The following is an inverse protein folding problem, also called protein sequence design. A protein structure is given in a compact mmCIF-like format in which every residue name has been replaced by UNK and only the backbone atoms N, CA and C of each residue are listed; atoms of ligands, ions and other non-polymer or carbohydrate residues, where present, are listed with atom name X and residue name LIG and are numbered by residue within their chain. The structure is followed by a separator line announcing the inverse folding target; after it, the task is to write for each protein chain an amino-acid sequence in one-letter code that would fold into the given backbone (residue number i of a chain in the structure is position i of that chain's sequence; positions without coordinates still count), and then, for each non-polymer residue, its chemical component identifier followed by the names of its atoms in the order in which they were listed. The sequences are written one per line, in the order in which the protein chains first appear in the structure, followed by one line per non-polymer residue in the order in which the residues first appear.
data_IF_582291341179
#
_entry.id   IF_582291341179
#
_cell.length_a   1.000
_cell.length_b   1.000
_cell.length_c   1.000
_cell.angle_alpha   90.00
_cell.angle_beta   90.00
_cell.angle_gamma   90.00
#
_symmetry.space_group_name_H-M   'P 1'
#
loop_
_entity.id
_entity.type
_entity.pdbx_description
1 polymer ?
#
# COMPACT_ATOMS: atom_id res chain seq x y z
N UNK A 1 -2.77 -30.83 23.95
CA UNK A 1 -2.97 -29.73 23.19
C UNK A 1 -1.74 -29.50 22.14
N UNK A 2 -2.04 -29.42 20.97
CA UNK A 2 -1.18 -29.24 20.22
C UNK A 2 -0.57 -27.86 20.17
N UNK A 3 1.11 -27.28 20.15
CA UNK A 3 1.18 -26.31 19.86
C UNK A 3 1.82 -26.34 18.56
N UNK A 4 0.48 -25.05 17.78
CA UNK A 4 0.81 -24.72 16.69
C UNK A 4 1.67 -23.45 16.58
N UNK A 5 3.09 -23.96 15.69
CA UNK A 5 3.71 -22.68 15.53
C UNK A 5 3.73 -21.40 14.68
N UNK A 6 3.84 -20.57 15.45
CA UNK A 6 3.70 -19.06 14.03
C UNK A 6 4.58 -19.14 13.19
N UNK A 7 3.58 -18.41 12.49
CA UNK A 7 4.06 -18.38 11.15
C UNK A 7 5.56 -17.65 10.97
N UNK A 8 6.35 -16.85 12.17
CA UNK A 8 7.71 -16.36 11.70
C UNK A 8 8.81 -17.85 12.14
N UNK A 9 8.45 -18.36 13.32
CA UNK A 9 9.18 -19.70 13.46
C UNK A 9 8.72 -21.02 12.17
N UNK A 10 7.57 -21.11 11.96
CA UNK A 10 7.68 -21.51 10.59
C UNK A 10 8.44 -21.60 9.29
N UNK A 11 8.16 -20.34 9.05
CA UNK A 11 9.43 -19.30 7.83
C UNK A 11 10.76 -20.20 7.82
N UNK A 12 11.14 -19.92 9.41
CA UNK A 12 12.55 -19.33 10.00
C UNK A 12 12.81 -21.17 9.81
N UNK A 13 12.36 -21.81 10.27
CA UNK A 13 12.37 -23.71 9.95
C UNK A 13 12.54 -24.12 8.15
N UNK A 14 11.35 -23.59 7.68
CA UNK A 14 11.42 -23.88 6.72
C UNK A 14 12.23 -23.36 5.40
N UNK A 15 13.07 -22.18 6.00
CA UNK A 15 13.76 -21.19 5.01
C UNK A 15 13.28 -20.48 3.80
N UNK A 16 11.60 -20.37 3.83
CA UNK A 16 10.70 -19.82 3.03
C UNK A 16 11.08 -17.86 3.09
N UNK A 17 10.36 -17.35 2.56
CA UNK A 17 10.68 -15.99 2.19
C UNK A 17 8.89 -15.66 3.38
N UNK A 18 9.24 -14.64 4.34
CA UNK A 18 8.19 -13.60 5.05
C UNK A 18 8.40 -12.61 4.48
N UNK A 19 7.01 -12.35 4.06
CA UNK A 19 6.04 -11.33 3.80
C UNK A 19 5.00 -10.48 4.60
N UNK A 20 6.17 -9.73 5.28
CA UNK A 20 5.05 -8.33 6.34
C UNK A 20 4.66 -7.61 5.66
N UNK A 21 3.63 -7.39 5.86
CA UNK A 21 2.83 -6.53 4.82
C UNK A 21 2.56 -5.34 5.90
N UNK A 22 2.73 -3.85 6.29
CA UNK A 22 2.73 -2.85 6.51
C UNK A 22 3.61 -3.14 7.84
N UNK A 23 4.64 -3.49 8.04
CA UNK A 23 5.38 -3.67 9.19
C UNK A 23 5.09 -2.49 10.33
N UNK A 24 4.93 -1.15 10.01
CA UNK A 24 4.76 -0.24 10.97
C UNK A 24 3.67 0.28 11.61
N UNK A 25 2.60 -0.86 11.10
CA UNK A 25 1.09 -0.76 11.83
C UNK A 25 1.41 -2.28 13.05
N UNK A 26 2.12 -2.66 13.06
CA UNK A 26 2.26 -3.99 14.40
C UNK A 26 2.71 -3.73 15.30
N UNK A 27 2.57 -4.85 16.50
CA UNK A 27 2.56 -3.31 17.63
C UNK A 27 3.86 -3.91 18.15
N UNK A 28 4.16 -3.18 19.36
CA UNK A 28 5.85 -2.65 19.68
C UNK A 28 6.36 -4.28 19.86
N UNK A 29 5.18 -5.01 20.91
CA UNK A 29 5.88 -6.59 20.90
C UNK A 29 6.62 -7.09 19.80
N UNK A 30 5.66 -6.98 18.85
CA UNK A 30 5.54 -7.83 17.44
C UNK A 30 7.26 -7.32 16.77
N UNK A 31 7.80 -6.64 16.61
CA UNK A 31 8.83 -5.53 16.67
C UNK A 31 9.84 -5.75 17.04
N UNK A 32 9.73 -6.06 18.31
CA UNK A 32 10.79 -6.94 19.49
C UNK A 32 11.21 -8.18 18.86
N UNK A 33 10.28 -9.03 18.44
CA UNK A 33 10.40 -10.40 17.91
C UNK A 33 11.05 -10.20 17.23
N UNK A 34 10.44 -9.57 15.77
CA UNK A 34 11.27 -9.50 14.59
C UNK A 34 12.55 -8.87 14.47
N UNK A 35 12.74 -7.90 15.46
CA UNK A 35 14.12 -7.58 15.56
C UNK A 35 15.42 -8.35 15.80
N UNK A 36 14.79 -9.16 17.09
CA UNK A 36 15.41 -10.29 17.36
C UNK A 36 15.71 -11.15 16.54
N UNK A 37 14.49 -11.63 15.50
CA UNK A 37 15.18 -12.59 14.32
C UNK A 37 15.65 -12.11 12.89
N UNK A 38 15.80 -10.86 13.11
CA UNK A 38 16.39 -10.15 11.99
C UNK A 38 17.89 -9.58 12.11
N UNK A 39 18.00 -9.98 13.62
CA UNK A 39 19.67 -9.70 13.69
C UNK A 39 20.78 -10.68 13.37
N UNK A 40 22.11 -10.18 13.05
CA UNK A 40 22.70 -11.06 12.25
C UNK A 40 23.13 -12.62 12.71
N UNK A 41 22.78 -13.13 14.17
CA UNK A 41 22.22 -14.45 14.65
C UNK A 41 21.05 -14.91 14.04
N UNK A 42 20.35 -14.14 13.68
CA UNK A 42 19.19 -14.44 12.81
C UNK A 42 18.18 -15.53 13.41
N UNK A 43 17.69 -15.62 14.98
CA UNK A 43 17.63 -17.06 15.51
C UNK A 43 16.08 -16.08 16.51
N UNK A 44 15.56 -16.96 17.35
CA UNK A 44 14.59 -15.81 17.96
C UNK A 44 14.77 -17.33 18.83
N UNK A 45 14.40 -16.81 20.60
CA UNK A 45 14.28 -17.77 21.81
C UNK A 45 12.90 -17.64 21.96
N UNK A 46 12.20 -19.22 22.08
CA UNK A 46 11.38 -19.65 22.41
C UNK A 46 10.82 -19.81 23.76
N UNK A 47 10.53 -18.59 24.60
CA UNK A 47 10.27 -18.87 26.16
C UNK A 47 8.92 -19.68 26.54
N UNK A 48 8.02 -19.77 25.92
CA UNK A 48 6.72 -20.96 26.17
C UNK A 48 7.28 -22.32 25.99
N UNK A 49 8.31 -22.60 25.38
CA UNK A 49 9.26 -24.06 24.78
C UNK A 49 10.46 -24.26 25.66
N UNK A 50 10.49 -23.66 26.87
CA UNK A 50 11.36 -24.00 27.73
C UNK A 50 12.79 -23.24 27.34
N UNK A 51 12.76 -22.01 26.28
CA UNK A 51 14.25 -21.79 26.31
C UNK A 51 14.46 -22.22 24.87
N UNK A 52 13.82 -23.27 23.96
CA UNK A 52 14.54 -23.59 22.76
C UNK A 52 14.58 -22.42 21.46
N UNK A 53 15.52 -22.44 21.32
CA UNK A 53 16.32 -21.31 20.15
C UNK A 53 15.94 -21.78 18.89
N UNK A 54 15.32 -21.34 17.98
CA UNK A 54 15.10 -21.36 16.47
C UNK A 54 16.33 -20.61 15.58
N UNK A 55 17.02 -21.24 15.06
CA UNK A 55 18.10 -20.61 14.31
C UNK A 55 17.14 -20.57 12.90
N UNK A 56 17.22 -19.57 12.06
CA UNK A 56 16.47 -19.39 10.54
C UNK A 56 17.63 -20.38 9.56
N UNK A 57 17.18 -20.77 8.92
CA UNK A 57 17.71 -21.42 7.72
C UNK A 57 18.21 -20.44 6.58
N UNK A 58 19.22 -20.89 6.30
CA UNK A 58 20.31 -19.79 5.44
C UNK A 58 19.15 -19.23 4.03
N UNK A 59 18.66 -20.12 3.57
CA UNK A 59 17.60 -19.68 2.54
C UNK A 59 16.52 -18.53 2.73
N UNK A 60 16.11 -18.41 4.27
CA UNK A 60 14.88 -17.58 5.26
C UNK A 60 15.88 -16.11 4.62
N UNK A 61 14.37 -15.68 3.89
CA UNK A 61 14.33 -14.38 3.69
C UNK A 61 12.95 -13.38 3.86
N UNK A 62 13.11 -12.72 4.56
CA UNK A 62 12.31 -11.35 4.97
C UNK A 62 12.04 -9.90 4.14
N UNK A 63 10.68 -10.02 3.65
CA UNK A 63 10.14 -8.29 2.85
C UNK A 63 9.11 -7.96 3.57
N UNK A 64 9.45 -6.48 3.87
CA UNK A 64 7.73 -5.70 4.42
C UNK A 64 8.12 -4.99 3.54
N UNK A 65 6.67 -4.25 3.75
CA UNK A 65 6.28 -3.36 3.65
C UNK A 65 5.96 -1.91 4.28
N UNK A 66 6.35 -0.76 4.24
CA UNK A 66 6.12 0.57 5.15
C UNK A 66 5.33 1.33 4.51
N UNK A 67 4.06 1.21 5.13
CA UNK A 67 3.04 2.34 4.37
C UNK A 67 3.11 3.94 5.11
N UNK A 68 3.10 4.85 4.65
CA UNK A 68 3.42 6.12 4.42
C UNK A 68 2.94 6.76 6.19
N UNK A 69 3.64 7.64 6.81
CA UNK A 69 3.14 7.82 8.26
C UNK A 69 2.50 9.13 8.00
N UNK A 70 1.52 9.66 7.37
CA UNK A 70 0.21 9.96 6.90
C UNK A 70 -0.96 9.21 7.17
N UNK A 71 -0.76 7.73 7.14
CA UNK A 71 -1.35 7.20 7.01
C UNK A 71 -1.72 6.85 8.58
N UNK A 72 -3.68 6.87 9.27
CA UNK A 72 -3.55 6.80 10.67
C UNK A 72 -3.33 5.27 10.73
N UNK A 73 -2.81 5.04 12.11
CA UNK A 73 -2.47 3.78 12.68
C UNK A 73 -0.83 3.11 12.36
N UNK A 74 -0.30 4.38 11.37
CA UNK A 74 1.15 3.90 10.78
C UNK A 74 2.16 4.46 12.30
N UNK A 75 3.52 4.07 12.27
CA UNK A 75 4.05 4.35 13.69
C UNK A 75 5.64 4.58 12.45
N UNK A 76 6.58 5.25 13.20
CA UNK A 76 8.16 5.29 12.96
C UNK A 76 8.45 3.95 13.30
N UNK A 77 8.91 3.40 11.97
CA UNK A 77 10.20 2.40 12.64
C UNK A 77 11.25 2.98 13.49
N UNK A 78 11.54 2.34 14.36
CA UNK A 78 12.71 2.21 15.36
C UNK A 78 14.06 2.44 14.22
N UNK A 79 15.17 3.25 15.14
CA UNK A 79 16.48 3.08 13.80
C UNK A 79 17.12 1.88 14.06
N UNK A 80 16.84 0.98 15.38
CA UNK A 80 17.32 -0.59 15.01
C UNK A 80 16.68 -1.29 14.05
N UNK A 81 15.54 -1.22 14.18
CA UNK A 81 14.85 -2.16 13.27
C UNK A 81 14.87 -1.99 11.62
N UNK A 82 14.97 -0.26 11.25
CA UNK A 82 15.43 0.28 9.92
C UNK A 82 16.95 -0.65 9.69
N UNK A 83 17.99 -0.64 10.06
CA UNK A 83 18.91 -0.98 10.22
C UNK A 83 19.16 -2.69 9.70
N UNK A 84 17.95 -3.60 9.82
CA UNK A 84 17.75 -4.74 9.69
C UNK A 84 17.46 -4.89 8.01
N UNK A 85 16.95 -4.11 7.42
CA UNK A 85 16.25 -3.59 6.38
C UNK A 85 17.71 -2.62 5.29
N UNK A 86 18.64 -3.07 5.30
CA UNK A 86 19.90 -2.66 4.14
C UNK A 86 19.09 -2.32 2.63
N UNK A 87 18.44 -3.05 2.35
CA UNK A 87 17.96 -2.90 0.79
C UNK A 87 16.59 -2.09 1.08
N UNK A 88 16.65 -0.84 0.71
CA UNK A 88 14.88 -0.12 0.28
C UNK A 88 14.66 0.25 -0.37
N UNK A 89 13.48 0.02 -1.21
CA UNK A 89 12.94 0.13 -2.64
C UNK A 89 11.67 1.20 -2.40
N UNK A 90 11.82 2.07 -2.65
CA UNK A 90 10.84 3.07 -3.04
C UNK A 90 10.23 3.18 -4.31
N UNK A 91 8.90 2.75 -3.90
CA UNK A 91 8.10 2.63 -4.72
C UNK A 91 6.93 3.93 -5.13
N UNK A 92 7.57 4.45 -6.35
CA UNK A 92 6.59 6.04 -6.45
C UNK A 92 5.03 5.51 -7.97
N UNK A 93 4.30 6.54 -7.87
CA UNK A 93 3.57 6.30 -9.04
C UNK A 93 4.32 6.24 -10.44
N UNK A 94 3.97 4.60 -11.37
CA UNK A 94 4.37 5.16 -12.30
C UNK A 94 3.80 5.70 -13.60
N UNK A 95 4.28 6.50 -14.54
CA UNK A 95 4.30 7.58 -15.76
C UNK A 95 2.69 7.13 -16.23
N UNK A 96 2.31 7.67 -16.60
CA UNK A 96 0.99 7.57 -17.05
C UNK A 96 0.59 6.02 -17.87
N UNK A 97 1.61 6.18 -19.36
CA UNK A 97 1.69 5.26 -20.27
C UNK A 97 2.31 3.75 -19.44
N UNK A 98 2.78 4.13 -18.26
CA UNK A 98 2.76 2.71 -17.65
C UNK A 98 1.54 2.27 -16.35
N UNK A 99 0.99 3.59 -15.92
CA UNK A 99 -0.14 3.30 -15.61
C UNK A 99 -1.27 3.08 -16.37
N UNK A 100 -1.58 2.88 -17.52
CA UNK A 100 -2.52 2.79 -18.55
C UNK A 100 -2.29 0.99 -18.70
N UNK A 101 -1.22 0.62 -19.24
CA UNK A 101 -0.41 -0.55 -19.35
C UNK A 101 -0.68 -1.79 -18.47
N UNK A 102 -0.66 -1.32 -16.88
CA UNK A 102 -1.30 -2.00 -15.79
C UNK A 102 -2.73 -2.12 -15.95
N UNK A 103 -3.53 -0.66 -16.14
CA UNK A 103 -4.55 -1.07 -16.27
C UNK A 103 -5.91 -1.85 -17.14
N UNK A 104 -5.04 -1.62 -18.42
CA UNK A 104 -5.23 -2.88 -19.53
C UNK A 104 -5.01 -4.40 -18.83
N UNK A 105 -4.50 -4.75 -17.83
CA UNK A 105 -4.70 -5.61 -17.38
C UNK A 105 -5.83 -6.18 -16.66
N UNK A 106 -6.18 -5.80 -16.42
CA UNK A 106 -7.07 -5.71 -15.38
C UNK A 106 -8.59 -5.17 -16.09
N UNK A 107 -8.84 -5.15 -17.10
CA UNK A 107 -10.05 -4.56 -17.80
C UNK A 107 -10.00 -5.31 -19.24
N UNK A 108 -10.95 -5.60 -20.25
CA UNK A 108 -10.93 -6.11 -21.24
C UNK A 108 -11.34 -5.11 -22.62
N UNK A 109 -11.89 -4.28 -22.49
CA UNK A 109 -11.62 -3.19 -23.15
C UNK A 109 -12.02 -1.85 -22.76
N UNK A 110 -10.97 -1.34 -22.58
CA UNK A 110 -10.56 0.11 -21.99
C UNK A 110 -11.06 0.97 -23.15
N UNK A 111 -11.71 1.63 -22.74
CA UNK A 111 -11.83 3.18 -23.77
C UNK A 111 -10.92 4.04 -23.07
N UNK A 112 -9.66 4.10 -23.85
CA UNK A 112 -8.11 4.84 -24.30
C UNK A 112 -8.17 6.07 -23.96
N UNK A 113 -9.28 6.73 -24.28
CA UNK A 113 -9.23 8.52 -24.15
C UNK A 113 -9.85 8.88 -22.76
N UNK A 114 -10.82 8.16 -22.25
CA UNK A 114 -11.20 8.02 -20.95
C UNK A 114 -10.43 7.67 -19.94
N UNK A 115 -9.91 6.58 -19.94
CA UNK A 115 -8.87 6.10 -19.13
C UNK A 115 -7.83 6.70 -19.10
N UNK A 116 -7.13 7.30 -20.05
CA UNK A 116 -6.06 7.97 -19.71
C UNK A 116 -6.26 9.90 -19.19
N UNK A 117 -7.63 9.66 -19.29
CA UNK A 117 -8.54 11.59 -18.62
C UNK A 117 -8.35 11.12 -17.03
N UNK A 118 -8.75 9.58 -16.70
CA UNK A 118 -8.88 9.51 -15.43
C UNK A 118 -7.60 9.22 -14.71
N UNK A 119 -6.29 8.63 -15.30
CA UNK A 119 -5.29 8.68 -15.25
C UNK A 119 -4.30 10.03 -14.84
N UNK A 120 -4.71 11.07 -15.67
CA UNK A 120 -4.78 12.46 -15.48
C UNK A 120 -5.44 13.24 -14.22
N UNK A 121 -6.68 13.03 -13.88
CA UNK A 121 -7.29 13.53 -12.59
C UNK A 121 -6.21 12.85 -11.76
N UNK A 122 -6.21 11.25 -11.58
CA UNK A 122 -5.34 10.84 -10.40
C UNK A 122 -4.33 11.34 -9.89
N UNK A 123 -3.45 11.81 -10.98
CA UNK A 123 -2.19 12.71 -10.96
C UNK A 123 -2.06 13.89 -10.74
N UNK A 124 -2.81 14.94 -11.31
CA UNK A 124 -3.56 15.61 -10.43
C UNK A 124 -3.87 16.46 -9.08
N UNK A 125 -4.88 14.90 -8.49
CA UNK A 125 -5.13 14.87 -7.01
C UNK A 125 -3.81 13.94 -6.28
N UNK A 126 -3.07 13.58 -7.08
CA UNK A 126 -1.38 13.42 -6.13
C UNK A 126 -0.72 14.16 -6.06
N UNK A 127 -0.98 15.25 -7.05
CA UNK A 127 -0.03 16.48 -6.84
C UNK A 127 -0.35 17.36 -6.14
N UNK A 128 -1.20 17.35 -6.07
CA UNK A 128 -2.04 18.57 -4.85
C UNK A 128 -1.59 18.10 -3.37
N UNK A 129 -1.99 16.67 -2.99
CA UNK A 129 -1.76 15.85 -2.02
C UNK A 129 -0.28 16.07 -1.42
N UNK A 130 0.35 15.91 -2.37
CA UNK A 130 2.04 15.76 -2.31
C UNK A 130 2.53 17.13 -1.74
N UNK A 131 1.55 18.28 -2.39
CA UNK A 131 2.18 19.83 -1.53
C UNK A 131 1.47 19.85 -0.81
N UNK A 132 0.32 19.16 0.31
CA UNK A 132 -0.16 19.38 1.22
C UNK A 132 -1.61 19.99 1.13
N UNK A 133 -2.05 20.40 -0.53
CA UNK A 133 -3.51 21.13 -0.38
C UNK A 133 -4.59 19.88 -0.47
N UNK A 134 -4.61 19.32 -0.80
CA UNK A 134 -5.60 17.75 -0.25
C UNK A 134 -4.85 16.80 0.28
N UNK A 135 -5.71 16.30 1.30
CA UNK A 135 -5.81 15.37 2.35
C UNK A 135 -5.27 13.60 1.92
N UNK A 136 -5.76 13.27 0.61
CA UNK A 136 -5.57 12.14 0.14
C UNK A 136 -5.01 11.79 -1.12
N UNK A 137 -4.22 11.23 -1.58
CA UNK A 137 -3.58 10.92 -3.21
C UNK A 137 -4.10 9.23 -3.26
N UNK A 138 -4.80 9.61 -4.68
CA UNK A 138 -5.13 8.49 -5.36
C UNK A 138 -4.50 7.16 -5.23
N UNK A 139 -4.43 6.40 -5.52
CA UNK A 139 -3.89 4.91 -5.50
C UNK A 139 -3.89 4.20 -6.68
N UNK A 140 -3.69 3.40 -7.55
CA UNK A 140 -3.24 2.44 -8.97
C UNK A 140 -4.73 1.89 -8.80
N UNK A 141 -5.13 1.32 -7.44
CA UNK A 141 -6.44 0.70 -7.46
C UNK A 141 -7.59 1.12 -7.30
N UNK A 142 -7.56 2.72 -7.14
CA UNK A 142 -8.55 3.63 -7.53
C UNK A 142 -8.63 4.04 -9.20
N UNK A 143 -7.40 4.05 -9.81
CA UNK A 143 -7.49 4.44 -11.83
C UNK A 143 -7.93 2.67 -12.12
N UNK A 144 -7.79 1.57 -11.49
CA UNK A 144 -8.52 0.33 -12.12
C UNK A 144 -9.60 0.29 -11.88
N UNK A 145 -10.28 0.95 -10.61
CA UNK A 145 -11.71 0.60 -10.33
C UNK A 145 -12.40 1.78 -11.37
N UNK A 146 -11.96 3.02 -11.21
CA UNK A 146 -12.12 3.64 -11.95
C UNK A 146 -12.37 3.07 -13.88
N UNK A 147 -11.33 2.44 -14.47
CA UNK A 147 -11.54 1.73 -15.26
C UNK A 147 -12.39 0.58 -15.78
N UNK A 148 -12.78 0.34 -14.40
CA UNK A 148 -14.03 -1.35 -14.31
C UNK A 148 -15.24 -0.66 -14.27
N UNK A 149 -15.07 0.94 -14.30
CA UNK A 149 -16.68 1.24 -13.99
C UNK A 149 -17.04 1.99 -15.12
N UNK A 150 -16.02 2.33 -15.89
CA UNK A 150 -16.25 2.85 -17.59
C UNK A 150 -16.74 1.35 -18.09
N UNK A 151 -15.96 0.09 -18.11
CA UNK A 151 -16.72 -1.01 -18.80
C UNK A 151 -17.68 -1.43 -18.54
N UNK A 152 -18.15 -1.25 -16.74
CA UNK A 152 -19.81 -1.32 -16.60
C UNK A 152 -20.83 -0.56 -17.07
N UNK A 153 -20.34 0.41 -17.87
CA UNK A 153 -21.44 1.31 -18.46
C UNK A 153 -21.03 2.61 -17.84
N UNK A 154 -20.88 3.07 -16.72
CA UNK A 154 -20.71 4.25 -15.76
C UNK A 154 -20.00 5.46 -16.81
N UNK A 155 -20.42 6.78 -16.66
CA UNK A 155 -19.68 7.55 -17.49
C UNK A 155 -18.70 8.12 -16.70
N UNK A 156 -17.47 8.50 -17.83
CA UNK A 156 -16.47 8.84 -17.32
C UNK A 156 -16.70 10.27 -16.01
N UNK A 157 -17.46 10.74 -15.98
CA UNK A 157 -17.71 11.64 -14.81
C UNK A 157 -18.01 11.33 -13.80
N UNK A 158 -19.27 10.56 -14.19
CA UNK A 158 -20.10 9.35 -12.55
C UNK A 158 -18.80 8.60 -11.78
N UNK A 159 -18.16 7.69 -13.04
CA UNK A 159 -17.01 7.12 -12.10
C UNK A 159 -16.00 8.16 -11.64
N UNK A 160 -15.41 8.85 -12.00
CA UNK A 160 -14.65 9.83 -11.51
C UNK A 160 -15.22 10.61 -10.10
N UNK A 161 -16.08 11.08 -10.33
CA UNK A 161 -17.08 11.23 -8.31
C UNK A 161 -17.37 9.77 -7.85
N UNK A 162 -17.53 9.33 -7.81
CA UNK A 162 -17.22 8.10 -7.41
C UNK A 162 -16.40 7.40 -6.95
N UNK A 163 -15.43 7.28 -8.01
CA UNK A 163 -14.00 6.58 -7.12
C UNK A 163 -13.01 7.81 -6.46
N UNK A 164 -12.68 8.76 -7.25
CA UNK A 164 -11.94 9.90 -6.78
C UNK A 164 -12.48 11.11 -5.52
N UNK A 165 -13.67 11.34 -6.12
CA UNK A 165 -14.42 12.66 -5.23
C UNK A 165 -14.96 12.24 -3.75
N UNK A 166 -15.75 11.16 -3.71
CA UNK A 166 -16.13 10.51 -2.41
C UNK A 166 -15.51 10.79 -1.27
N UNK A 167 -14.42 10.20 -1.85
CA UNK A 167 -13.23 9.59 -0.19
C UNK A 167 -12.77 10.96 0.19
N UNK A 168 -13.26 12.30 0.03
CA UNK A 168 -13.13 13.62 0.42
C UNK A 168 -14.23 14.19 1.12
N UNK A 169 -15.52 13.00 1.32
CA UNK A 169 -16.79 13.72 2.18
C UNK A 169 -16.51 13.63 3.48
N UNK A 170 -15.21 13.16 3.60
CA UNK A 170 -14.88 12.38 5.09
C UNK A 170 -14.08 13.89 6.14
N UNK A 171 -13.35 14.56 5.33
CA UNK A 171 -13.35 15.86 5.55
C UNK A 171 -13.88 17.22 5.18
N UNK A 172 -15.30 17.04 5.02
CA UNK A 172 -16.08 18.01 5.35
C UNK A 172 -16.63 18.41 3.34
N UNK A 173 -17.69 19.33 3.20
CA UNK A 173 -18.29 19.44 1.94
C UNK A 173 -17.03 20.41 1.19
N UNK A 174 -15.95 21.26 2.15
CA UNK A 174 -15.54 22.61 1.45
C UNK A 174 -14.30 21.52 0.55
N UNK A 175 -13.55 20.50 1.09
CA UNK A 175 -13.03 19.95 0.19
C UNK A 175 -13.15 18.98 -0.44
N UNK A 176 -14.69 17.99 -0.23
CA UNK A 176 -15.50 17.42 -1.81
C UNK A 176 -15.75 18.37 -2.60
N UNK A 177 -16.47 19.57 -2.41
CA UNK A 177 -16.82 20.46 -3.66
C UNK A 177 -15.18 20.53 -4.44
N UNK A 178 -14.02 20.78 -3.47
CA UNK A 178 -12.87 21.43 -4.24
C UNK A 178 -12.92 20.32 -5.33
N UNK A 179 -12.57 19.22 -4.72
CA UNK A 179 -12.05 17.99 -6.01
C UNK A 179 -13.06 17.92 -6.55
N UNK A 180 -14.31 17.63 -7.04
CA UNK A 180 -15.84 17.95 -7.76
C UNK A 180 -15.68 18.81 -8.66
N UNK A 181 -15.21 20.11 -8.63
CA UNK A 181 -14.95 20.96 -9.29
C UNK A 181 -13.80 21.15 -10.38
N UNK A 182 -12.19 20.42 -9.86
CA UNK A 182 -11.81 19.71 -10.64
C UNK A 182 -12.02 18.60 -11.62
N UNK A 183 -13.06 17.50 -11.28
CA UNK A 183 -13.72 16.94 -11.90
C UNK A 183 -14.75 16.87 -12.92
N UNK A 184 -15.26 18.37 -12.71
CA UNK A 184 -16.14 18.54 -13.57
C UNK A 184 -15.47 19.52 -14.32
N UNK A 185 -14.21 20.33 -14.06
CA UNK A 185 -13.60 20.78 -15.16
C UNK A 185 -12.50 20.03 -16.21
N UNK A 186 -11.97 18.72 -15.69
CA UNK A 186 -11.85 18.01 -16.50
C UNK A 186 -12.58 17.66 -17.28
N UNK A 187 -13.86 17.15 -17.35
CA UNK A 187 -14.40 15.99 -17.58
C UNK A 187 -15.88 16.69 -18.33
N UNK A 188 -16.03 18.31 -18.33
CA UNK A 188 -16.99 19.10 -18.98
C UNK A 188 -18.37 18.87 -18.21
N UNK A 189 -19.08 19.76 -18.34
CA UNK A 189 -20.60 19.90 -18.04
C UNK A 189 -21.51 18.50 -18.30
#
# INVERSE_FOLDING_TARGET
IGFDEGILVKSMKEGNILYLDEINAAEADVLLRLDEALDDRRQIVLKESSGEIIKAKDSWFVIATINPLTHVGTKELPPQLLSRFPVRIRLDYPPEDVEYKIIKKHVKNPNESDVLQGIKLANTLRQASAVEELYYSPSIRETIAYAKLLEGGTSAKKSAQIVFGNVYSQWGNVEFQKVNDIITSMFGS
#
